data_IF_226281131810
#
_entry.id   IF_226281131810
#
_cell.length_a   1.000
_cell.length_b   1.000
_cell.length_c   1.000
_cell.angle_alpha   90.00
_cell.angle_beta   90.00
_cell.angle_gamma   90.00
#
_symmetry.space_group_name_H-M   'P 1'
#
loop_
_entity.id
_entity.type
_entity.pdbx_description
1 polymer ?
#
# COMPACT_ATOMS: atom_id res chain seq x y z
N UNK A 1 -2.24 -8.83 -22.67
CA UNK A 1 -2.89 -10.00 -21.94
C UNK A 1 -1.73 -9.65 -20.21
N UNK A 2 -2.62 -9.87 -19.21
CA UNK A 2 -2.29 -9.34 -18.00
C UNK A 2 -1.33 -10.54 -17.76
N UNK A 3 0.28 -10.56 -17.87
CA UNK A 3 1.18 -11.35 -17.17
C UNK A 3 1.19 -10.95 -15.27
N UNK A 4 0.04 -12.08 -14.65
CA UNK A 4 -0.11 -12.60 -13.67
C UNK A 4 1.50 -12.72 -13.23
N UNK A 5 2.56 -13.82 -13.94
CA UNK A 5 3.83 -13.97 -13.38
C UNK A 5 4.54 -12.61 -13.25
N UNK A 6 4.57 -11.33 -13.45
CA UNK A 6 5.14 -9.99 -13.51
C UNK A 6 4.56 -9.24 -12.71
N UNK A 7 3.49 -9.50 -12.34
CA UNK A 7 2.58 -9.00 -11.23
C UNK A 7 2.86 -9.41 -9.91
N UNK A 8 2.99 -10.92 -10.10
CA UNK A 8 3.52 -11.64 -8.57
C UNK A 8 4.76 -11.39 -8.48
N UNK A 9 5.67 -10.97 -9.34
CA UNK A 9 6.94 -11.14 -9.34
C UNK A 9 7.69 -9.34 -9.15
N UNK A 10 7.00 -8.34 -9.19
CA UNK A 10 6.56 -7.24 -8.64
C UNK A 10 6.21 -7.43 -7.50
N UNK A 11 5.39 -7.94 -7.20
CA UNK A 11 4.68 -7.56 -5.64
C UNK A 11 5.27 -8.20 -4.41
N UNK A 12 6.21 -9.56 -4.80
CA UNK A 12 7.48 -10.02 -4.08
C UNK A 12 8.62 -9.41 -3.53
N UNK A 13 8.65 -8.91 -5.14
CA UNK A 13 10.27 -8.53 -5.25
C UNK A 13 10.91 -7.16 -4.85
N UNK A 14 10.02 -5.82 -5.53
CA UNK A 14 9.76 -4.70 -5.10
C UNK A 14 9.13 -3.65 -4.60
N UNK A 15 9.96 -2.73 -4.28
CA UNK A 15 9.83 -1.27 -3.14
C UNK A 15 8.42 -1.03 -4.46
N UNK A 16 6.95 -0.88 -4.23
CA UNK A 16 6.66 0.13 -4.94
C UNK A 16 6.48 1.44 -4.80
N UNK A 17 6.25 1.56 -3.55
CA UNK A 17 6.06 3.14 -2.63
C UNK A 17 7.34 2.35 -1.42
N UNK A 18 8.32 3.70 -0.97
CA UNK A 18 9.31 3.19 0.59
C UNK A 18 8.55 4.94 1.06
N UNK A 19 9.14 4.72 2.28
CA UNK A 19 8.96 5.69 3.36
C UNK A 19 9.37 7.22 2.85
N UNK A 20 10.56 7.02 1.98
CA UNK A 20 11.03 7.84 1.55
C UNK A 20 10.68 8.65 0.50
N UNK A 21 9.49 8.27 -0.03
CA UNK A 21 8.71 8.46 -1.46
C UNK A 21 7.64 9.60 -0.87
N UNK A 22 6.89 9.17 -0.06
CA UNK A 22 5.69 9.83 1.21
C UNK A 22 6.64 10.84 1.83
N UNK A 23 8.04 11.27 2.17
CA UNK A 23 8.29 12.41 3.10
C UNK A 23 8.20 13.54 2.12
N UNK A 24 8.07 13.29 0.72
CA UNK A 24 7.94 14.72 -0.35
C UNK A 24 6.38 15.28 0.20
N UNK A 25 5.32 14.74 0.76
CA UNK A 25 3.79 15.23 0.38
C UNK A 25 4.24 16.18 1.70
N UNK A 26 5.03 16.02 2.31
CA UNK A 26 4.98 17.53 3.68
C UNK A 26 4.93 18.81 2.97
N UNK A 27 5.72 18.90 1.59
CA UNK A 27 5.84 20.08 0.90
C UNK A 27 4.02 20.69 -0.05
N UNK A 28 3.39 19.98 0.18
CA UNK A 28 2.18 20.21 -0.31
C UNK A 28 1.45 20.77 0.18
N UNK A 29 0.73 22.13 0.28
CA UNK A 29 0.14 22.80 0.90
C UNK A 29 -0.97 22.54 2.12
N UNK A 30 -1.60 21.73 1.66
CA UNK A 30 -2.70 20.88 2.46
C UNK A 30 -2.27 19.65 3.27
N UNK A 31 -0.93 19.26 3.34
CA UNK A 31 0.03 18.38 4.20
C UNK A 31 0.18 18.91 5.88
N UNK A 32 -0.51 18.35 6.74
CA UNK A 32 0.00 19.21 7.92
C UNK A 32 0.97 18.41 8.97
N UNK A 33 1.05 17.03 8.69
CA UNK A 33 1.91 16.29 9.26
C UNK A 33 2.42 14.90 8.46
N UNK A 34 3.68 14.53 8.85
CA UNK A 34 3.99 13.33 8.65
C UNK A 34 5.28 12.77 10.00
N UNK A 35 4.65 11.85 10.20
CA UNK A 35 4.84 11.01 11.72
C UNK A 35 5.41 9.26 11.12
N UNK A 36 6.59 9.22 11.42
CA UNK A 36 7.19 7.71 11.57
C UNK A 36 7.49 7.26 12.67
N UNK A 37 6.93 5.56 12.69
CA UNK A 37 6.97 4.95 14.14
C UNK A 37 7.12 3.54 13.55
N UNK A 38 7.95 2.84 14.64
CA UNK A 38 7.70 1.23 14.51
C UNK A 38 6.32 0.82 15.45
N UNK A 39 5.80 -0.07 15.10
CA UNK A 39 4.74 -0.43 15.65
C UNK A 39 4.86 -2.44 15.42
N UNK A 40 4.97 -3.20 16.16
CA UNK A 40 4.80 -4.79 15.87
C UNK A 40 5.95 -5.37 14.87
N UNK A 41 7.21 -4.89 14.87
CA UNK A 41 8.20 -4.82 13.93
C UNK A 41 8.09 -4.26 12.37
N UNK A 42 7.30 -3.60 12.55
CA UNK A 42 6.87 -2.62 11.35
C UNK A 42 6.70 -1.36 11.45
N UNK A 43 7.72 -0.25 9.98
CA UNK A 43 7.71 0.79 10.04
C UNK A 43 6.59 0.78 9.76
N UNK A 44 5.44 2.58 10.07
CA UNK A 44 4.03 2.91 10.14
C UNK A 44 4.48 4.49 9.56
N UNK A 45 4.19 4.85 8.14
CA UNK A 45 4.19 6.12 8.40
C UNK A 45 2.92 6.92 8.57
N UNK A 46 2.39 7.49 9.40
CA UNK A 46 1.58 8.14 9.22
C UNK A 46 1.14 9.71 9.16
N UNK A 47 0.17 10.19 8.14
CA UNK A 47 0.08 11.42 7.77
C UNK A 47 -0.90 12.17 7.57
N UNK A 48 -1.12 13.17 7.94
CA UNK A 48 -2.46 13.69 8.37
C UNK A 48 -2.14 15.47 7.40
N UNK A 49 -3.28 15.40 6.39
CA UNK A 49 -3.89 16.18 5.48
C UNK A 49 -5.56 16.72 6.34
N UNK A 50 -5.73 18.08 5.33
CA UNK A 50 -6.77 18.70 5.49
C UNK A 50 -7.58 18.92 4.18
N UNK A 51 -8.87 18.04 3.27
CA UNK A 51 -8.95 17.96 2.86
C UNK A 51 -10.66 18.28 3.00
N UNK A 52 -10.95 20.04 2.18
CA UNK A 52 -12.69 20.40 2.30
C UNK A 52 -13.01 20.57 3.80
N UNK A 53 -11.75 21.01 4.39
CA UNK A 53 -12.14 21.36 5.62
C UNK A 53 -12.14 20.23 6.68
N UNK A 54 -11.98 19.08 6.51
CA UNK A 54 -12.50 17.32 6.95
C UNK A 54 -10.68 16.92 7.27
N UNK A 55 -10.66 16.47 8.68
CA UNK A 55 -8.88 15.91 8.49
C UNK A 55 -8.84 14.19 8.26
N UNK A 56 -7.93 14.37 7.17
CA UNK A 56 -7.63 12.86 6.25
C UNK A 56 -6.57 12.23 7.09
N UNK A 57 -6.39 11.11 7.64
CA UNK A 57 -5.48 10.00 7.69
C UNK A 57 -5.11 9.37 7.06
N UNK A 58 -3.61 9.27 6.53
CA UNK A 58 -3.12 7.89 5.74
C UNK A 58 -2.32 7.19 6.49
N UNK A 59 -2.42 5.91 6.89
CA UNK A 59 -1.51 5.03 7.48
C UNK A 59 -0.80 4.07 6.03
N UNK A 60 0.64 4.33 6.21
CA UNK A 60 1.18 3.11 5.54
C UNK A 60 1.74 2.31 6.15
N UNK A 61 2.07 1.25 6.16
CA UNK A 61 2.26 0.07 6.98
C UNK A 61 4.03 -0.66 5.57
N UNK A 62 4.91 -0.47 6.24
CA UNK A 62 6.07 -1.18 5.32
C UNK A 62 6.82 -2.07 6.15
N UNK A 63 7.38 -3.43 5.95
CA UNK A 63 8.41 -3.93 6.46
C UNK A 63 9.83 -3.10 6.49
N UNK A 64 10.35 -3.89 7.26
CA UNK A 64 11.67 -3.58 7.27
C UNK A 64 12.68 -3.59 6.19
N UNK A 65 12.28 -3.61 5.43
CA UNK A 65 12.99 -3.55 3.61
C UNK A 65 12.57 -2.29 2.83
N UNK A 66 11.38 -2.16 3.77
CA UNK A 66 11.23 -0.87 3.18
C UNK A 66 10.25 -0.77 2.17
N UNK A 67 9.28 -2.16 1.93
CA UNK A 67 8.45 -2.85 0.86
C UNK A 67 6.85 -2.21 1.85
N UNK A 68 6.45 -1.45 1.21
CA UNK A 68 4.73 -1.16 1.38
C UNK A 68 3.78 -2.56 1.36
N UNK A 69 3.57 -2.79 3.08
CA UNK A 69 2.28 -3.94 3.12
C UNK A 69 0.74 -3.42 2.93
N UNK A 70 0.64 -2.34 3.47
CA UNK A 70 -0.69 -1.80 3.54
C UNK A 70 -0.74 -0.63 3.65
N UNK A 71 -1.76 0.05 2.80
CA UNK A 71 -1.97 1.63 3.04
C UNK A 71 -3.55 1.60 3.51
N UNK A 72 -4.14 2.77 3.60
CA UNK A 72 -5.18 2.46 4.36
C UNK A 72 -5.58 4.42 4.53
N UNK A 73 -6.65 4.75 4.27
CA UNK A 73 -7.24 6.18 4.64
C UNK A 73 -8.25 6.44 5.80
N UNK A 74 -7.97 7.33 6.52
CA UNK A 74 -9.46 7.37 7.06
C UNK A 74 -9.44 8.78 6.88
N UNK A 75 -11.01 8.91 6.35
CA UNK A 75 -11.90 10.30 6.14
C UNK A 75 -13.36 9.92 7.37
N UNK A 76 -13.29 10.72 8.04
CA UNK A 76 -14.11 11.14 9.74
C UNK A 76 -14.47 9.46 9.89
N UNK A 77 -15.49 9.23 9.67
CA UNK A 77 -15.89 7.93 10.16
C UNK A 77 -15.53 6.86 9.06
N UNK A 78 -15.36 7.06 7.53
CA UNK A 78 -14.92 6.10 6.79
C UNK A 78 -13.44 5.65 7.01
N UNK A 79 -13.55 4.33 6.51
CA UNK A 79 -11.92 3.78 6.17
C UNK A 79 -12.21 3.39 4.63
N UNK A 80 -10.99 3.77 3.95
CA UNK A 80 -10.67 2.58 2.68
C UNK A 80 -9.21 2.20 2.83
N UNK A 81 -9.22 0.88 2.48
CA UNK A 81 -7.94 0.06 2.30
C UNK A 81 -7.31 0.74 0.90
N UNK A 82 -6.31 1.41 0.35
CA UNK A 82 -6.41 1.66 -0.79
C UNK A 82 -5.38 0.44 -1.19
N UNK A 83 -4.91 -0.36 -0.59
CA UNK A 83 -3.27 -1.01 -0.75
C UNK A 83 -3.24 -2.41 0.56
N UNK A 84 -3.43 -3.22 -0.48
CA UNK A 84 -2.92 -4.71 0.34
C UNK A 84 -2.02 -5.70 -0.35
N UNK A 85 -0.73 -5.84 0.10
CA UNK A 85 -0.09 -6.39 -0.76
C UNK A 85 -0.63 -7.79 -0.64
N UNK A 86 -0.70 -8.54 0.73
CA UNK A 86 -1.03 -9.86 0.74
C UNK A 86 -2.32 -10.38 -0.11
N UNK A 87 -3.51 -9.57 0.01
CA UNK A 87 -4.62 -9.43 -0.22
C UNK A 87 -4.12 -9.72 -2.06
N UNK A 88 -3.21 -9.08 -2.45
CA UNK A 88 -3.43 -8.29 -4.05
C UNK A 88 -2.48 -9.79 -4.65
N UNK A 89 -1.67 -10.31 -4.03
CA UNK A 89 -0.71 -11.58 -4.31
C UNK A 89 -1.93 -12.74 -4.02
N UNK A 90 -2.77 -13.09 -3.03
CA UNK A 90 -3.53 -13.92 -3.11
C UNK A 90 -4.32 -14.27 -4.23
N UNK A 91 -4.57 -13.15 -4.98
CA UNK A 91 -5.32 -12.53 -6.23
C UNK A 91 -5.43 -12.67 -7.00
N UNK A 92 -3.69 -12.64 -7.56
CA UNK A 92 -2.62 -13.03 -8.42
C UNK A 92 -2.67 -14.16 -9.07
N UNK A 93 -2.16 -15.22 -7.55
CA UNK A 93 -1.70 -16.38 -7.71
C UNK A 93 -2.89 -17.42 -7.75
N UNK A 94 -4.17 -17.02 -7.29
CA UNK A 94 -5.46 -17.98 -7.92
C UNK A 94 -6.19 -17.55 -9.01
N UNK A 95 -5.68 -16.07 -9.50
CA UNK A 95 -6.07 -16.21 -11.18
C UNK A 95 -5.21 -17.11 -11.87
N UNK A 96 -3.86 -16.77 -11.41
CA UNK A 96 -2.71 -17.78 -12.68
C UNK A 96 -3.29 -19.18 -12.36
N UNK A 97 -3.64 -19.55 -11.40
CA UNK A 97 -3.72 -21.02 -11.02
C UNK A 97 -5.20 -21.57 -11.99
N UNK A 98 -6.19 -20.69 -12.16
CA UNK A 98 -7.19 -20.80 -12.69
C UNK A 98 -6.89 -20.61 -14.27
N UNK A 99 -6.10 -20.15 -14.84
CA UNK A 99 -5.86 -19.69 -16.05
C UNK A 99 -4.65 -21.25 -16.69
N UNK A 100 -3.70 -22.03 -15.94
CA UNK A 100 -2.91 -22.92 -16.03
C UNK A 100 -4.04 -24.19 -16.05
N UNK A 101 -5.05 -23.81 -15.29
CA UNK A 101 -6.12 -25.38 -15.44
C UNK A 101 -6.79 -25.03 -16.55
N UNK A 102 -7.31 -23.76 -16.95
CA UNK A 102 -8.14 -24.03 -18.30
C UNK A 102 -7.48 -23.99 -19.29
N UNK A 103 -6.16 -23.82 -19.39
CA UNK A 103 -5.23 -24.50 -20.74
C UNK A 103 -4.15 -25.96 -20.32
N UNK A 104 -4.38 -26.77 -19.61
CA UNK A 104 -4.34 -28.03 -19.31
C UNK A 104 -5.57 -28.95 -20.25
N UNK A 105 -6.65 -28.63 -20.26
CA UNK A 105 -7.88 -29.21 -21.00
C UNK A 105 -7.79 -28.80 -22.69
#
# INVERSE_FOLDING_TARGET
MFNYIDEIYKLTNFAILTPSNLLNNIKLENYEEIRYYKDNGDLICEMVSIEDKEVVRYIYTFDLSDKLNKAIIYFGTETMEIFNRDKKLKKCLSQYDNLKSRNAI
#
